data_IF_219753363742
#
_entry.id   IF_219753363742
#
_cell.length_a   1.000
_cell.length_b   1.000
_cell.length_c   1.000
_cell.angle_alpha   90.00
_cell.angle_beta   90.00
_cell.angle_gamma   90.00
#
_symmetry.space_group_name_H-M   'P 1'
#
loop_
_entity.id
_entity.type
_entity.pdbx_description
1 polymer ?
#
# COMPACT_ATOMS: atom_id res chain seq x y z
N UNK A 1 11.45 -33.01 0.51
CA UNK A 1 11.25 -31.54 1.99
C UNK A 1 12.40 -30.81 1.82
N UNK A 2 11.37 -29.63 1.70
CA UNK A 2 12.91 -28.03 1.72
C UNK A 2 12.71 -28.01 3.24
N UNK A 3 13.95 -27.69 3.57
CA UNK A 3 14.56 -27.13 5.01
C UNK A 3 14.17 -25.68 4.62
N UNK A 4 13.92 -24.51 5.40
CA UNK A 4 13.95 -23.36 5.28
C UNK A 4 14.82 -23.05 7.08
N UNK A 5 15.88 -22.71 6.68
CA UNK A 5 16.80 -22.16 7.77
C UNK A 5 17.58 -21.50 7.81
N UNK A 6 16.98 -20.09 8.07
CA UNK A 6 17.34 -18.51 8.33
C UNK A 6 17.07 -17.76 9.46
N UNK A 7 17.27 -18.04 10.77
CA UNK A 7 17.50 -17.36 11.51
C UNK A 7 17.79 -15.60 11.90
N UNK A 8 16.99 -15.06 11.79
CA UNK A 8 17.50 -13.54 12.31
C UNK A 8 16.40 -12.83 12.23
N UNK A 9 15.09 -12.96 13.87
CA UNK A 9 15.39 -12.05 14.71
C UNK A 9 14.98 -10.29 14.76
N UNK A 10 14.06 -10.45 15.56
CA UNK A 10 13.48 -9.01 15.74
C UNK A 10 12.90 -7.95 15.16
N UNK A 11 11.64 -8.14 15.30
CA UNK A 11 10.54 -7.49 14.80
C UNK A 11 10.13 -7.08 16.06
N UNK A 12 10.58 -6.08 16.93
CA UNK A 12 10.13 -5.27 17.80
C UNK A 12 10.88 -3.78 17.63
N UNK A 13 10.21 -2.73 17.48
CA UNK A 13 11.17 -1.75 17.63
C UNK A 13 10.21 -0.56 17.49
N UNK A 14 8.84 -0.67 18.88
CA UNK A 14 8.10 0.44 18.96
C UNK A 14 9.13 1.39 20.28
N UNK A 15 9.21 2.26 19.75
CA UNK A 15 10.33 3.51 20.60
C UNK A 15 11.31 4.26 20.17
N UNK A 16 11.23 5.51 19.43
CA UNK A 16 11.74 6.79 19.41
C UNK A 16 13.08 6.89 19.79
N UNK A 17 13.87 7.66 18.57
CA UNK A 17 14.69 8.49 18.74
C UNK A 17 15.05 8.73 17.18
N UNK A 18 15.55 10.07 16.68
CA UNK A 18 16.38 10.81 15.68
C UNK A 18 15.80 11.24 14.22
N UNK A 19 15.83 12.28 14.12
CA UNK A 19 15.43 12.84 12.62
C UNK A 19 16.79 12.92 11.73
N UNK A 20 17.09 11.73 11.75
CA UNK A 20 18.38 12.32 10.43
C UNK A 20 17.52 11.72 9.43
N UNK A 21 17.85 12.89 8.55
CA UNK A 21 17.24 13.44 7.34
C UNK A 21 17.23 11.90 6.49
N UNK A 22 16.80 11.00 6.18
CA UNK A 22 16.34 9.69 5.56
C UNK A 22 16.29 10.13 4.55
N UNK A 23 16.81 10.13 3.75
CA UNK A 23 16.14 10.26 2.27
C UNK A 23 15.88 8.96 1.66
N UNK A 24 14.77 8.69 1.81
CA UNK A 24 14.13 7.07 1.53
C UNK A 24 14.63 6.93 -0.02
N UNK A 25 15.56 5.36 -0.30
CA UNK A 25 16.12 5.27 -1.38
C UNK A 25 15.26 4.11 -2.07
N UNK A 26 13.94 3.40 -0.72
CA UNK A 26 13.71 2.59 -1.63
C UNK A 26 12.21 2.98 -1.30
N UNK A 27 10.81 1.96 -1.98
CA UNK A 27 9.19 2.73 -2.07
C UNK A 27 9.17 2.05 -0.33
N UNK A 28 9.65 1.09 -0.01
CA UNK A 28 9.01 0.80 1.20
C UNK A 28 9.18 1.28 2.48
N UNK A 29 10.26 2.44 2.66
CA UNK A 29 11.21 3.30 3.76
C UNK A 29 10.22 3.96 4.62
N UNK A 30 8.99 4.43 4.24
CA UNK A 30 8.27 5.23 4.76
C UNK A 30 6.42 4.25 4.80
N UNK A 31 5.61 4.41 5.47
CA UNK A 31 4.39 4.67 5.05
C UNK A 31 3.72 5.14 4.44
N UNK A 32 4.80 6.69 4.28
CA UNK A 32 3.72 7.64 2.80
C UNK A 32 4.53 6.82 1.59
N UNK A 33 5.26 6.43 1.25
CA UNK A 33 6.29 6.19 0.36
C UNK A 33 5.47 4.88 -0.24
N UNK A 34 5.20 3.53 1.10
CA UNK A 34 4.16 2.56 0.44
C UNK A 34 3.05 2.62 0.32
N UNK A 35 2.39 3.27 0.56
CA UNK A 35 1.30 3.81 0.29
C UNK A 35 0.93 4.29 -1.29
N UNK A 36 2.10 5.50 -1.31
CA UNK A 36 2.23 5.84 -3.12
C UNK A 36 2.61 4.30 -3.65
N UNK A 37 3.34 3.74 -3.83
CA UNK A 37 3.76 2.30 -4.16
C UNK A 37 2.23 1.29 -4.44
N UNK A 38 1.37 0.92 -3.38
CA UNK A 38 0.51 0.19 -3.63
C UNK A 38 -0.55 1.41 -3.95
N UNK A 39 -0.67 2.71 -4.29
CA UNK A 39 -1.28 3.66 -5.31
C UNK A 39 -1.20 2.48 -6.94
N UNK A 40 0.34 3.10 -7.54
CA UNK A 40 0.93 2.55 -8.49
C UNK A 40 0.57 1.21 -8.96
N UNK A 41 0.15 0.45 -8.05
CA UNK A 41 0.07 -1.42 -8.25
C UNK A 41 -1.50 -1.61 -8.22
N UNK A 42 -2.07 -0.86 -7.39
CA UNK A 42 -3.91 -0.74 -7.83
C UNK A 42 -3.84 -0.13 -9.42
N UNK A 43 -2.98 0.73 -9.94
CA UNK A 43 -3.31 1.02 -11.18
C UNK A 43 -2.75 0.05 -11.90
N UNK A 44 -1.76 -0.14 -12.08
CA UNK A 44 -1.17 -1.53 -12.95
C UNK A 44 -2.10 -2.54 -12.78
N UNK A 45 -2.89 -3.25 -11.39
CA UNK A 45 -3.50 -4.69 -11.58
C UNK A 45 -4.49 -3.99 -12.52
N UNK A 46 -5.56 -2.26 -12.13
CA UNK A 46 -6.24 -2.22 -13.12
C UNK A 46 -6.55 -2.02 -14.50
N UNK A 47 -5.05 -1.70 -14.88
CA UNK A 47 -4.63 -1.99 -16.36
C UNK A 47 -4.42 -3.39 -16.72
N UNK A 48 -4.26 -4.28 -16.06
CA UNK A 48 -4.11 -5.82 -16.17
C UNK A 48 -5.55 -6.41 -16.47
N UNK A 49 -6.36 -5.97 -15.70
CA UNK A 49 -7.80 -6.77 -15.73
C UNK A 49 -8.47 -5.86 -16.58
N UNK A 50 -8.18 -4.84 -17.71
CA UNK A 50 -8.26 -4.53 -18.65
C UNK A 50 -8.30 -5.46 -20.21
N UNK A 51 -6.77 -5.75 -19.88
CA UNK A 51 -6.01 -6.41 -21.00
C UNK A 51 -6.72 -8.21 -20.82
N UNK A 52 -6.63 -8.79 -19.83
CA UNK A 52 -7.57 -9.77 -19.59
C UNK A 52 -8.97 -9.77 -19.55
N UNK A 53 -9.45 -9.02 -19.78
CA UNK A 53 -11.22 -8.40 -20.59
C UNK A 53 -11.32 -8.32 -21.52
N UNK A 54 -9.74 -8.06 -22.45
CA UNK A 54 -9.97 -7.94 -24.03
C UNK A 54 -9.71 -9.67 -24.54
N UNK A 55 -9.06 -10.26 -23.67
CA UNK A 55 -8.31 -11.50 -24.29
C UNK A 55 -9.85 -12.50 -23.80
N UNK A 56 -10.78 -12.19 -22.57
CA UNK A 56 -11.94 -13.14 -22.50
C UNK A 56 -12.77 -13.07 -23.81
N UNK A 57 -13.06 -11.54 -24.37
CA UNK A 57 -13.47 -11.38 -25.57
C UNK A 57 -13.27 -12.02 -26.64
N UNK A 58 -12.26 -12.23 -26.86
CA UNK A 58 -11.30 -13.17 -28.03
C UNK A 58 -11.40 -14.16 -28.06
N UNK A 59 -11.22 -15.05 -26.71
CA UNK A 59 -11.54 -16.30 -26.89
C UNK A 59 -12.86 -16.74 -26.77
N UNK A 60 -13.69 -16.01 -26.43
CA UNK A 60 -15.34 -16.42 -26.55
C UNK A 60 -15.46 -16.50 -28.04
N UNK A 61 -14.60 -15.23 -28.95
CA UNK A 61 -15.21 -14.97 -30.11
C UNK A 61 -14.60 -16.30 -30.66
N UNK A 62 -13.72 -17.04 -30.26
CA UNK A 62 -12.55 -18.08 -30.73
C UNK A 62 -13.15 -19.32 -30.97
N UNK A 63 -14.23 -19.57 -29.57
CA UNK A 63 -15.13 -20.64 -28.92
C UNK A 63 -13.32 -22.16 -28.02
N UNK A 64 -12.99 -20.76 -27.77
CA UNK A 64 -11.56 -21.37 -27.15
C UNK A 64 -12.00 -21.79 -25.83
N UNK A 65 -13.25 -22.63 -25.60
CA UNK A 65 -13.64 -22.74 -24.01
C UNK A 65 -12.57 -22.98 -23.05
N UNK A 66 -11.49 -23.99 -22.99
CA UNK A 66 -10.67 -24.12 -22.23
C UNK A 66 -10.04 -22.49 -21.92
N UNK A 67 -9.43 -22.10 -22.90
CA UNK A 67 -8.53 -20.82 -22.58
C UNK A 67 -9.64 -19.46 -21.93
N UNK A 68 -10.95 -20.00 -22.36
CA UNK A 68 -11.96 -18.72 -21.58
C UNK A 68 -12.07 -18.97 -19.88
N UNK A 69 -12.51 -20.41 -19.66
CA UNK A 69 -11.94 -20.85 -18.21
C UNK A 69 -10.87 -20.34 -17.37
N UNK A 70 -9.65 -20.28 -18.09
CA UNK A 70 -8.82 -19.83 -17.69
C UNK A 70 -8.53 -18.41 -17.50
N UNK A 71 -8.98 -17.75 -18.15
CA UNK A 71 -8.92 -16.33 -18.22
C UNK A 71 -9.95 -15.63 -16.91
N UNK A 72 -11.31 -16.37 -17.21
CA UNK A 72 -12.04 -15.67 -16.48
C UNK A 72 -11.50 -16.11 -14.29
N UNK A 73 -10.73 -17.47 -14.48
CA UNK A 73 -9.89 -17.76 -13.23
C UNK A 73 -9.37 -16.24 -12.87
N UNK A 74 -8.56 -15.66 -14.07
CA UNK A 74 -7.23 -14.76 -14.07
C UNK A 74 -8.01 -13.52 -13.19
N UNK A 75 -9.11 -13.35 -14.27
CA UNK A 75 -9.93 -11.87 -14.01
C UNK A 75 -10.14 -12.06 -12.65
N UNK A 76 -10.92 -12.98 -11.72
CA UNK A 76 -11.30 -13.30 -10.50
C UNK A 76 -10.23 -13.09 -9.33
N UNK A 77 -8.49 -13.40 -9.83
CA UNK A 77 -7.76 -13.68 -9.30
C UNK A 77 -7.17 -11.90 -8.97
N UNK A 78 -7.21 -11.51 -10.35
CA UNK A 78 -6.36 -9.63 -10.32
C UNK A 78 -7.91 -9.13 -9.67
N UNK A 79 -9.15 -9.25 -9.77
CA UNK A 79 -10.52 -8.44 -8.88
C UNK A 79 -10.09 -8.87 -7.17
N UNK A 80 -9.62 -9.71 -6.69
CA UNK A 80 -9.50 -10.61 -5.77
C UNK A 80 -8.20 -9.85 -5.54
N UNK A 81 -6.71 -8.94 -5.77
CA UNK A 81 -5.99 -8.58 -5.87
C UNK A 81 -6.19 -7.11 -5.78
N UNK A 82 -6.86 -6.66 -6.49
CA UNK A 82 -7.09 -5.48 -6.20
C UNK A 82 -8.38 -4.64 -5.34
N UNK A 83 -9.21 -5.65 -4.57
CA UNK A 83 -9.52 -5.15 -4.13
C UNK A 83 -9.05 -5.25 -2.15
N UNK A 84 -7.77 -6.63 -2.07
CA UNK A 84 -6.78 -6.33 -1.16
C UNK A 84 -5.90 -4.80 -1.15
N UNK A 85 -5.38 -5.26 -1.98
CA UNK A 85 -4.39 -3.37 -2.16
C UNK A 85 -5.07 -2.33 -2.29
N UNK A 86 -6.55 -2.06 -2.14
CA UNK A 86 -7.09 -1.27 -2.15
C UNK A 86 -7.75 -0.83 -0.35
N UNK A 87 -7.40 -2.22 0.07
CA UNK A 87 -8.08 -2.13 1.38
C UNK A 87 -6.62 -2.12 2.57
N UNK A 88 -5.55 -2.44 1.72
CA UNK A 88 -4.06 -2.16 2.18
C UNK A 88 -3.85 -0.71 1.78
N UNK A 89 -4.27 0.30 0.88
CA UNK A 89 -3.90 1.07 0.74
C UNK A 89 -4.84 2.47 1.52
N UNK A 90 -6.35 1.71 1.81
CA UNK A 90 -6.72 2.27 2.80
C UNK A 90 -5.97 2.52 4.20
N UNK A 91 -5.94 1.49 4.58
CA UNK A 91 -4.92 1.21 6.18
C UNK A 91 -3.68 2.37 6.22
N UNK A 92 -2.87 2.35 5.16
CA UNK A 92 -2.18 2.84 5.11
C UNK A 92 -1.99 4.72 5.30
N UNK A 93 -2.92 4.91 4.51
CA UNK A 93 -4.10 6.30 4.49
C UNK A 93 -4.32 6.89 6.32
N UNK A 94 -4.94 5.46 6.61
CA UNK A 94 -5.52 5.57 8.31
C UNK A 94 -4.63 5.57 9.19
N UNK A 95 -3.73 5.16 8.74
CA UNK A 95 -1.70 5.07 9.96
C UNK A 95 -1.31 6.58 9.76
N UNK A 96 -1.24 7.14 8.36
CA UNK A 96 -0.90 7.78 8.61
C UNK A 96 -1.58 9.27 8.76
N UNK A 97 -2.62 9.43 8.60
CA UNK A 97 -3.77 10.04 9.57
C UNK A 97 -3.72 10.13 10.81
N UNK A 98 -3.64 8.82 11.11
CA UNK A 98 -3.19 9.21 12.76
C UNK A 98 -1.93 9.29 13.05
N UNK A 99 -0.95 9.34 12.44
CA UNK A 99 0.42 9.26 13.10
C UNK A 99 0.86 11.03 12.77
N UNK A 100 -0.04 11.74 12.28
CA UNK A 100 -0.69 13.35 12.02
C UNK A 100 -1.18 14.21 12.99
N UNK A 101 -2.17 13.14 13.28
CA UNK A 101 -2.99 13.81 14.45
C UNK A 101 -2.72 13.52 15.81
N UNK A 102 -1.65 12.57 15.85
CA UNK A 102 -1.16 12.23 17.20
C UNK A 102 0.04 13.44 17.96
N UNK A 103 1.00 13.78 16.65
CA UNK A 103 1.95 14.49 16.41
C UNK A 103 1.70 16.03 16.35
N UNK A 104 0.78 16.32 15.53
CA UNK A 104 -0.61 17.44 15.97
C UNK A 104 -0.88 18.31 17.11
N UNK A 105 -1.19 16.76 17.93
CA UNK A 105 -1.55 17.08 19.17
C UNK A 105 -0.26 17.24 20.43
N UNK A 106 0.64 16.54 19.74
CA UNK A 106 1.89 16.69 20.80
C UNK A 106 2.65 18.00 20.48
N UNK A 107 2.34 18.99 20.10
CA UNK A 107 3.03 20.43 19.52
C UNK A 107 2.60 21.07 20.53
N UNK A 108 2.98 21.92 21.72
CA UNK A 108 2.41 22.73 22.73
C UNK A 108 1.95 23.90 21.68
N UNK A 109 0.81 23.94 21.57
CA UNK A 109 -0.23 25.47 21.04
C UNK A 109 0.54 26.55 21.06
N UNK A 110 1.58 26.91 20.90
CA UNK A 110 2.26 28.03 21.09
C UNK A 110 1.33 29.10 20.56
N UNK A 111 -0.15 29.26 21.45
CA UNK A 111 -0.77 30.81 21.34
C UNK A 111 -0.53 31.29 22.48
N UNK A 112 0.14 32.15 22.12
CA UNK A 112 -0.08 33.35 23.12
C UNK A 112 0.41 33.16 24.67
N UNK A 113 1.91 33.51 24.78
CA UNK A 113 2.33 34.46 26.05
C UNK A 113 2.55 35.89 24.98
N UNK A 114 1.34 36.56 25.50
CA UNK A 114 1.59 38.16 25.24
C UNK A 114 1.96 38.29 26.33
N UNK A 115 3.67 38.85 26.86
CA UNK A 115 3.76 39.95 27.71
C UNK A 115 3.55 41.34 26.59
N UNK A 116 2.50 42.35 27.39
CA UNK A 116 2.24 43.51 27.49
C UNK A 116 1.46 43.54 29.04
N UNK A 117 1.86 44.04 29.91
CA UNK A 117 3.17 45.14 30.00
C UNK A 117 2.50 46.16 29.98
N UNK A 118 1.21 46.54 30.57
CA UNK A 118 1.23 48.28 31.34
C UNK A 118 0.25 48.39 32.29
#
# INVERSE_FOLDING_TARGET
MPQWGLTNRSVVSVGRRNLVNYRSDTPFDSIENSHHYIELLIEAIAEAEMDVSAEIALADADDAQRRLEALQLVKFKLSKLHSQMSASACLLNDLRSLRRLLLEERRPTARSFKQSGY
#
